data_IF_252681558590
#
_entry.id   IF_252681558590
#
_cell.length_a   1.000
_cell.length_b   1.000
_cell.length_c   1.000
_cell.angle_alpha   90.00
_cell.angle_beta   90.00
_cell.angle_gamma   90.00
#
_symmetry.space_group_name_H-M   'P 1'
#
loop_
_entity.id
_entity.type
_entity.pdbx_description
1 polymer ?
#
# COMPACT_ATOMS: atom_id res chain seq x y z
N UNK A 1 -10.68 30.65 30.57
CA UNK A 1 -11.85 30.53 29.81
C UNK A 1 -13.05 31.79 30.41
N UNK A 2 -14.03 32.75 29.72
CA UNK A 2 -14.46 33.78 30.03
C UNK A 2 -16.11 33.47 29.27
N UNK A 3 -17.09 33.61 30.23
CA UNK A 3 -18.21 33.39 29.80
C UNK A 3 -19.31 34.74 29.85
N UNK A 4 -19.64 35.12 28.28
CA UNK A 4 -20.33 36.42 28.03
C UNK A 4 -21.65 36.13 28.83
N UNK A 5 -22.42 37.32 29.07
CA UNK A 5 -23.87 37.18 29.53
C UNK A 5 -24.65 36.04 28.80
N UNK A 6 -24.35 36.38 27.70
CA UNK A 6 -25.31 35.70 26.97
C UNK A 6 -25.29 33.98 26.67
N UNK A 7 -24.44 33.44 27.66
CA UNK A 7 -23.82 32.11 28.03
C UNK A 7 -22.67 31.52 27.02
N UNK A 8 -22.52 32.37 25.98
CA UNK A 8 -20.99 31.67 25.00
C UNK A 8 -19.93 31.84 26.09
N UNK A 9 -18.87 30.85 25.63
CA UNK A 9 -17.38 30.82 26.18
C UNK A 9 -17.32 31.38 25.03
N UNK A 10 -15.97 32.27 25.55
CA UNK A 10 -15.19 32.78 25.23
C UNK A 10 -13.17 32.24 25.27
N UNK A 11 -12.42 31.80 24.50
CA UNK A 11 -11.20 31.54 25.10
C UNK A 11 -10.33 32.89 24.96
N UNK A 12 -10.11 32.95 26.49
CA UNK A 12 -9.11 33.73 26.72
C UNK A 12 -7.54 32.62 27.16
N UNK A 13 -6.61 33.05 26.15
CA UNK A 13 -5.33 32.01 26.68
C UNK A 13 -4.08 33.65 25.89
N UNK A 14 -3.36 33.73 26.63
CA UNK A 14 -2.09 34.13 26.38
C UNK A 14 -1.65 33.95 25.09
N UNK A 15 -1.10 34.93 24.27
CA UNK A 15 -1.10 34.86 22.54
C UNK A 15 0.33 33.73 21.60
N UNK A 16 0.79 33.43 23.50
CA UNK A 16 1.71 32.61 23.43
C UNK A 16 1.09 30.78 23.12
N UNK A 17 -0.26 30.36 23.32
CA UNK A 17 -0.74 29.33 23.66
C UNK A 17 -2.31 28.98 23.32
N UNK A 18 -2.67 28.11 23.12
CA UNK A 18 -4.27 27.81 22.83
C UNK A 18 -4.84 27.18 24.37
N UNK A 19 -5.88 27.53 24.27
CA UNK A 19 -7.08 26.49 25.15
C UNK A 19 -6.65 25.05 25.05
N UNK A 20 -6.47 24.31 23.80
CA UNK A 20 -5.91 23.01 23.45
C UNK A 20 -5.04 22.93 24.38
N UNK A 21 -3.66 23.51 23.80
CA UNK A 21 -2.25 23.65 24.20
C UNK A 21 -2.26 23.30 26.03
N UNK A 22 -2.88 24.14 26.52
CA UNK A 22 -3.49 24.67 28.30
C UNK A 22 -3.87 22.77 28.66
N UNK A 23 -5.13 22.54 27.99
CA UNK A 23 -5.30 21.45 28.51
C UNK A 23 -4.99 20.11 28.10
N UNK A 24 -4.66 20.13 27.33
CA UNK A 24 -3.28 18.68 26.27
C UNK A 24 -2.05 18.51 28.06
N UNK A 25 -1.52 20.12 28.24
CA UNK A 25 -0.54 19.95 29.46
C UNK A 25 -1.33 19.47 30.67
N UNK A 26 -2.44 20.14 30.93
CA UNK A 26 -2.75 19.66 32.20
C UNK A 26 -3.45 18.28 32.10
N UNK A 27 -4.09 17.42 31.03
CA UNK A 27 -4.02 16.25 30.91
C UNK A 27 -2.80 15.11 31.30
N UNK A 28 -1.97 15.62 30.86
CA UNK A 28 -0.36 15.19 30.42
C UNK A 28 0.25 14.91 31.80
N UNK A 29 0.20 15.98 33.05
CA UNK A 29 0.78 16.65 34.20
C UNK A 29 0.10 15.74 35.36
N UNK A 30 -0.97 16.30 35.03
CA UNK A 30 -2.45 15.84 36.52
C UNK A 30 -2.79 14.73 36.18
N UNK A 31 -2.43 13.56 35.43
CA UNK A 31 -3.06 11.89 35.03
C UNK A 31 -4.93 12.27 35.08
N UNK A 32 -5.24 13.29 34.91
CA UNK A 32 -6.94 13.13 35.07
C UNK A 32 -7.47 13.26 33.40
N UNK A 33 -7.87 12.41 33.05
CA UNK A 33 -8.67 11.86 31.40
C UNK A 33 -9.70 13.40 31.72
N UNK A 34 -9.58 14.43 30.23
CA UNK A 34 -10.45 15.16 29.77
C UNK A 34 -11.09 14.53 29.25
N UNK A 35 -10.80 13.53 28.36
CA UNK A 35 -11.37 12.96 27.30
C UNK A 35 -12.83 12.19 27.77
N UNK A 36 -13.91 12.10 27.04
CA UNK A 36 -14.54 11.16 27.43
C UNK A 36 -14.56 9.38 26.84
N UNK A 37 -15.12 8.80 27.00
CA UNK A 37 -14.84 7.12 26.78
C UNK A 37 -14.17 6.79 25.17
N UNK A 38 -14.71 7.66 24.37
CA UNK A 38 -14.99 7.39 22.61
C UNK A 38 -13.97 7.98 22.66
N UNK A 39 -13.29 9.91 22.39
CA UNK A 39 -11.83 9.98 22.25
C UNK A 39 -10.99 9.33 23.00
N UNK A 40 -11.12 8.75 24.24
CA UNK A 40 -9.74 7.92 24.71
C UNK A 40 -9.32 6.67 24.15
N UNK A 41 -10.89 6.19 23.58
CA UNK A 41 -10.83 4.47 23.26
C UNK A 41 -10.07 4.83 21.35
N UNK A 42 -10.79 6.54 20.82
CA UNK A 42 -9.69 6.54 19.90
C UNK A 42 -8.44 6.37 19.93
N UNK A 43 -8.03 7.34 20.93
CA UNK A 43 -6.57 7.59 21.01
C UNK A 43 -5.36 6.83 20.92
N UNK A 44 -6.21 5.51 22.26
CA UNK A 44 -5.41 4.02 22.05
C UNK A 44 -5.45 3.15 20.72
N UNK A 45 -6.64 3.68 20.30
CA UNK A 45 -6.43 2.63 18.53
C UNK A 45 -5.45 3.74 17.80
N UNK A 46 -5.80 4.73 17.59
CA UNK A 46 -4.23 5.48 17.00
C UNK A 46 -3.16 5.18 17.21
N UNK A 47 -2.53 4.78 18.89
CA UNK A 47 -1.46 4.00 19.22
C UNK A 47 -1.39 2.96 19.27
N UNK A 48 -1.89 2.17 19.06
CA UNK A 48 -1.87 0.64 18.52
C UNK A 48 -1.70 0.44 17.31
N UNK A 49 -2.13 0.91 16.25
CA UNK A 49 -2.02 1.15 14.76
C UNK A 49 -0.59 2.08 14.28
N UNK A 50 -0.14 3.40 15.06
CA UNK A 50 1.27 3.68 15.37
C UNK A 50 2.31 2.54 15.46
N UNK A 51 2.12 2.04 16.61
CA UNK A 51 2.85 0.80 17.26
C UNK A 51 3.37 -0.29 16.05
N UNK A 52 2.30 -0.73 15.38
CA UNK A 52 1.61 -1.62 14.57
C UNK A 52 2.57 -1.24 13.31
N UNK A 53 2.29 -0.08 12.55
CA UNK A 53 2.76 0.59 11.60
C UNK A 53 4.44 0.79 11.83
N UNK A 54 5.17 1.07 13.22
CA UNK A 54 6.03 0.84 13.20
C UNK A 54 6.44 -0.24 13.05
N UNK A 55 6.67 -1.29 13.72
CA UNK A 55 7.38 -2.58 13.90
C UNK A 55 6.91 -3.49 12.12
N UNK A 56 5.76 -2.97 11.64
CA UNK A 56 5.94 -3.00 9.97
C UNK A 56 7.03 -2.92 9.42
N UNK A 57 7.51 -1.34 9.38
CA UNK A 57 8.65 -0.78 8.86
C UNK A 57 10.06 -1.20 9.45
N UNK A 58 10.30 -1.82 10.51
CA UNK A 58 11.13 -2.77 11.12
C UNK A 58 11.24 -3.71 10.19
N UNK A 59 10.40 -4.54 9.97
CA UNK A 59 10.01 -6.16 9.10
C UNK A 59 10.49 -5.58 8.44
N UNK A 60 9.90 -4.57 7.44
CA UNK A 60 10.38 -4.01 5.51
C UNK A 60 11.52 -3.88 5.60
N UNK A 61 12.60 -3.07 6.67
CA UNK A 61 14.06 -3.18 6.75
C UNK A 61 14.96 -4.29 6.52
N UNK A 62 13.95 -5.07 7.59
CA UNK A 62 15.01 -5.98 7.60
C UNK A 62 14.80 -7.45 6.74
N UNK A 63 13.45 -6.96 5.58
CA UNK A 63 13.73 -7.91 4.70
C UNK A 63 13.90 -7.38 3.47
N UNK A 64 14.78 -6.05 3.97
CA UNK A 64 15.55 -5.22 2.32
C UNK A 64 17.27 -5.61 3.11
N UNK A 65 17.30 -6.19 4.00
CA UNK A 65 18.83 -6.83 4.30
C UNK A 65 19.47 -5.32 5.65
N UNK A 66 18.05 -4.53 6.22
CA UNK A 66 19.22 -3.58 6.88
C UNK A 66 18.85 -4.09 8.74
N UNK A 67 19.62 -3.26 9.10
CA UNK A 67 18.93 -4.19 10.51
C UNK A 67 19.57 -5.75 11.09
N UNK A 68 20.06 -5.94 10.37
CA UNK A 68 19.52 -7.42 10.72
C UNK A 68 20.43 -7.95 11.31
N UNK A 69 21.91 -7.48 11.97
CA UNK A 69 23.28 -7.74 12.65
C UNK A 69 22.72 -8.27 14.19
N UNK A 70 21.36 -7.50 14.63
CA UNK A 70 20.92 -7.68 15.96
C UNK A 70 19.71 -8.79 15.82
N UNK A 71 19.79 -9.67 14.79
CA UNK A 71 18.64 -10.63 14.70
C UNK A 71 19.43 -12.07 14.93
N UNK A 72 18.46 -13.00 16.20
CA UNK A 72 18.33 -13.89 16.30
C UNK A 72 18.47 -15.39 15.52
N UNK A 73 19.84 -15.67 15.14
CA UNK A 73 19.64 -17.17 14.07
C UNK A 73 18.29 -17.45 13.46
N UNK A 74 17.51 -17.86 13.98
CA UNK A 74 15.93 -18.21 13.87
C UNK A 74 15.32 -16.71 13.22
N UNK A 75 15.34 -15.82 13.66
CA UNK A 75 14.72 -14.51 13.43
C UNK A 75 15.50 -14.23 11.44
N UNK A 76 16.46 -14.49 10.96
CA UNK A 76 17.09 -15.00 10.03
C UNK A 76 16.98 -16.00 8.95
N UNK A 77 16.23 -17.04 9.80
CA UNK A 77 16.17 -18.22 9.38
C UNK A 77 14.54 -18.25 8.65
N UNK A 78 13.85 -17.27 9.21
CA UNK A 78 12.53 -16.89 8.77
C UNK A 78 12.53 -16.16 7.79
N UNK A 79 13.71 -15.24 7.91
CA UNK A 79 13.78 -13.97 6.72
C UNK A 79 13.83 -14.06 5.38
N UNK A 80 14.92 -15.21 5.75
CA UNK A 80 15.50 -16.67 4.11
C UNK A 80 14.34 -16.91 3.65
N UNK A 81 13.67 -17.91 4.20
CA UNK A 81 12.93 -18.44 4.03
C UNK A 81 11.61 -17.62 3.13
N UNK A 82 11.24 -16.68 4.09
CA UNK A 82 10.18 -15.45 3.38
C UNK A 82 10.62 -15.11 1.87
N UNK A 83 12.22 -14.86 1.74
CA UNK A 83 12.74 -13.84 0.87
C UNK A 83 12.35 -14.95 -0.04
N UNK A 84 13.04 -16.17 -0.08
CA UNK A 84 12.96 -17.34 -1.34
C UNK A 84 11.68 -18.04 -2.12
N UNK A 85 11.06 -18.10 -1.02
CA UNK A 85 9.10 -17.96 -1.38
C UNK A 85 9.14 -16.96 -2.15
N UNK A 86 9.21 -15.40 -1.69
CA UNK A 86 8.70 -14.39 -2.48
C UNK A 86 9.18 -14.44 -3.83
N UNK A 87 10.64 -14.65 -4.08
CA UNK A 87 11.55 -14.77 -5.22
C UNK A 87 10.94 -16.31 -6.20
N UNK A 88 10.95 -17.41 -5.54
CA UNK A 88 9.99 -18.53 -6.42
C UNK A 88 8.89 -17.72 -6.59
N UNK A 89 7.92 -17.16 -6.07
CA UNK A 89 6.20 -16.88 -6.65
C UNK A 89 6.73 -15.45 -7.93
N UNK A 90 7.71 -14.68 -7.65
CA UNK A 90 7.75 -13.82 -8.87
C UNK A 90 8.21 -14.53 -9.95
N UNK A 91 9.13 -15.63 -9.97
CA UNK A 91 9.89 -16.19 -11.03
C UNK A 91 8.71 -17.00 -11.29
N UNK A 92 8.00 -17.42 -11.36
CA UNK A 92 6.57 -18.42 -11.52
C UNK A 92 5.34 -17.51 -12.52
N UNK A 93 4.97 -15.73 -11.41
CA UNK A 93 4.49 -15.04 -11.95
C UNK A 93 5.09 -14.66 -13.64
N UNK A 94 6.31 -14.38 -13.35
CA UNK A 94 7.00 -13.79 -14.79
C UNK A 94 7.12 -14.77 -15.62
N UNK A 95 6.94 -15.92 -15.69
CA UNK A 95 6.77 -17.28 -16.70
C UNK A 95 5.69 -17.37 -17.16
N UNK A 96 4.57 -17.45 -16.44
CA UNK A 96 3.00 -17.45 -16.65
C UNK A 96 2.63 -16.30 -17.80
N UNK A 97 3.25 -14.84 -17.42
CA UNK A 97 3.28 -13.91 -18.01
C UNK A 97 3.88 -13.98 -19.47
N UNK A 98 4.93 -14.66 -19.49
CA UNK A 98 6.08 -14.92 -20.66
C UNK A 98 5.09 -15.86 -21.77
N UNK A 99 4.64 -17.21 -20.82
CA UNK A 99 4.10 -18.20 -21.79
C UNK A 99 2.48 -17.41 -22.57
N UNK A 100 2.11 -16.81 -21.91
CA UNK A 100 0.81 -16.26 -22.22
C UNK A 100 1.13 -14.98 -23.69
N UNK A 101 2.19 -14.51 -23.24
CA UNK A 101 2.55 -13.67 -24.81
C UNK A 101 3.17 -14.23 -25.74
N UNK A 102 3.86 -15.33 -25.84
CA UNK A 102 4.18 -16.43 -26.68
C UNK A 102 3.09 -16.89 -27.21
N UNK A 103 2.14 -17.49 -26.46
CA UNK A 103 0.68 -18.24 -26.78
C UNK A 103 -0.27 -17.17 -27.91
N UNK A 104 -0.60 -16.19 -26.93
CA UNK A 104 -1.01 -14.83 -28.27
C UNK A 104 -0.38 -14.18 -29.01
N UNK A 105 1.21 -14.40 -29.10
CA UNK A 105 2.01 -13.69 -30.69
C UNK A 105 1.78 -14.90 -31.61
N UNK A 106 1.60 -16.25 -31.71
CA UNK A 106 1.34 -17.20 -31.77
C UNK A 106 0.04 -17.17 -32.81
N UNK A 107 -0.96 -16.95 -31.97
CA UNK A 107 -2.43 -17.06 -32.21
C UNK A 107 -2.70 -15.44 -33.22
N UNK A 108 -1.36 -14.39 -32.91
CA UNK A 108 -1.63 -13.32 -33.84
C UNK A 108 -1.08 -13.16 -35.20
N UNK A 109 -0.19 -14.07 -35.41
CA UNK A 109 0.64 -14.70 -36.45
C UNK A 109 -0.05 -15.80 -37.29
N UNK A 110 -1.06 -16.69 -36.63
CA UNK A 110 -1.47 -17.71 -37.79
C UNK A 110 -3.14 -16.70 -38.01
N UNK A 111 -3.38 -15.89 -37.17
CA UNK A 111 -4.47 -15.10 -37.86
C UNK A 111 -4.23 -14.14 -38.74
N UNK A 112 -3.07 -12.88 -38.90
CA UNK A 112 -2.74 -12.35 -39.71
C UNK A 112 -2.35 -13.52 -41.05
N UNK A 113 -1.40 -14.17 -40.86
CA UNK A 113 -1.53 -15.29 -42.16
C UNK A 113 -2.71 -16.08 -42.70
N UNK A 114 -3.71 -16.08 -41.57
CA UNK A 114 -5.28 -16.80 -42.34
C UNK A 114 -5.66 -15.25 -43.37
N UNK A 115 -5.87 -14.53 -42.67
CA UNK A 115 -6.17 -13.07 -43.56
C UNK A 115 -5.01 -12.54 -44.92
N UNK A 116 -4.15 -12.64 -44.42
CA UNK A 116 -3.20 -12.45 -46.24
C UNK A 116 -3.46 -13.65 -47.11
N UNK A 117 -3.49 -15.11 -46.77
CA UNK A 117 -4.45 -16.16 -47.70
C UNK A 117 -5.57 -15.57 -48.22
N UNK A 118 -6.45 -15.28 -47.39
CA UNK A 118 -7.79 -14.74 -48.05
C UNK A 118 -7.61 -13.59 -48.84
N UNK A 119 -7.32 -12.62 -48.32
CA UNK A 119 -7.01 -11.20 -49.02
C UNK A 119 -6.38 -11.62 -50.82
N UNK A 120 -5.65 -12.57 -50.81
CA UNK A 120 -4.88 -13.12 -51.81
C UNK A 120 -5.66 -13.80 -52.74
N UNK A 121 -6.36 -14.56 -51.59
CA UNK A 121 -7.07 -15.18 -53.49
C UNK A 121 -8.60 -14.50 -53.84
N UNK A 122 -8.84 -13.26 -52.83
CA UNK A 122 -9.47 -12.22 -53.43
C UNK A 122 -9.36 -11.77 -54.66
N UNK A 123 -8.19 -10.90 -54.16
CA UNK A 123 -6.92 -10.81 -55.60
C UNK A 123 -7.09 -11.43 -56.99
N UNK A 124 -6.77 -12.36 -56.23
CA UNK A 124 -6.84 -13.61 -57.72
C UNK A 124 -8.17 -13.71 -58.39
N UNK A 125 -9.49 -13.98 -57.61
CA UNK A 125 -10.74 -13.77 -57.91
C UNK A 125 -11.26 -12.59 -58.89
N UNK A 126 -10.71 -11.27 -58.26
CA UNK A 126 -10.73 -9.70 -59.45
C UNK A 126 -10.16 -10.15 -60.47
N UNK A 127 -9.30 -10.51 -60.17
CA UNK A 127 -7.98 -10.09 -61.65
C UNK A 127 -8.62 -11.39 -62.92
N UNK A 128 -9.19 -12.29 -62.17
CA UNK A 128 -9.74 -13.38 -63.15
C UNK A 128 -11.21 -13.52 -63.88
N UNK A 129 -11.73 -11.99 -63.29
CA UNK A 129 -13.35 -11.60 -63.48
C UNK A 129 -13.29 -10.29 -64.34
N UNK A 130 -11.65 -10.04 -64.42
CA UNK A 130 -11.89 -8.77 -65.74
C UNK A 130 -11.15 -8.87 -67.04
N UNK A 131 -11.00 -10.62 -67.23
CA UNK A 131 -11.01 -11.04 -68.97
C UNK A 131 -11.62 -11.59 -69.49
#
# INVERSE_FOLDING_TARGET
VVYASSGKMHEYCSPSTTLTDILDRYQKQSGKRLWDAKHENLSNEIDRIKKENDRMQIELRQLMGEDITSLHFKDLMDIEEALENGLVGIRDKQMEIFKMKEKNEKMLEDENKHLRDLLHQQEMAMDGNVR
#
